data_IF_223698544346
#
_entry.id   IF_223698544346
#
_cell.length_a   1.000
_cell.length_b   1.000
_cell.length_c   1.000
_cell.angle_alpha   90.00
_cell.angle_beta   90.00
_cell.angle_gamma   90.00
#
_symmetry.space_group_name_H-M   'P 1'
#
loop_
_entity.id
_entity.type
_entity.pdbx_description
1 polymer ?
#
# COMPACT_ATOMS: atom_id res chain seq x y z
N UNK A 1 10.90 -11.96 3.28
CA UNK A 1 10.98 -10.51 2.65
C UNK A 1 9.75 -9.65 3.61
N UNK A 2 9.96 -8.01 4.35
CA UNK A 2 8.74 -7.69 5.05
C UNK A 2 8.30 -7.02 4.03
N UNK A 3 6.73 -6.61 4.08
CA UNK A 3 6.12 -5.57 3.72
C UNK A 3 4.91 -5.38 4.47
N UNK A 4 4.89 -3.84 4.44
CA UNK A 4 3.72 -3.50 5.61
C UNK A 4 2.07 -3.83 4.82
N UNK A 5 1.51 -4.22 5.79
CA UNK A 5 0.33 -4.52 6.10
C UNK A 5 -0.33 -3.34 6.52
N UNK A 6 -1.79 -2.88 5.87
CA UNK A 6 -3.04 -1.79 6.29
C UNK A 6 -4.25 -2.36 6.40
N UNK A 7 -4.21 -2.96 7.69
CA UNK A 7 -6.03 -3.65 7.95
C UNK A 7 -6.77 -3.08 8.67
N UNK A 8 -8.14 -3.65 8.17
CA UNK A 8 -9.42 -3.05 9.22
C UNK A 8 -10.12 -4.05 10.17
N UNK A 9 -9.77 -3.77 11.62
CA UNK A 9 -10.55 -4.56 12.48
C UNK A 9 -11.76 -4.62 12.41
N UNK A 10 -12.29 -5.49 13.44
CA UNK A 10 -14.18 -6.04 13.37
C UNK A 10 -14.80 -4.48 13.84
N UNK A 11 -14.17 -3.78 14.35
CA UNK A 11 -15.00 -2.32 14.72
C UNK A 11 -15.18 -1.18 13.58
N UNK A 12 -14.08 -1.56 12.45
CA UNK A 12 -13.45 -0.72 11.39
C UNK A 12 -12.81 0.02 11.48
N UNK A 13 -11.54 -0.15 12.65
CA UNK A 13 -10.55 0.84 13.03
C UNK A 13 -9.41 0.07 12.03
N UNK A 14 -9.16 1.22 11.16
CA UNK A 14 -7.22 0.87 10.75
C UNK A 14 -6.15 0.53 11.29
N UNK A 15 -5.29 -0.29 10.91
CA UNK A 15 -3.85 -0.31 12.01
C UNK A 15 -3.00 -1.12 11.06
N UNK A 16 -1.86 -0.96 11.07
CA UNK A 16 -0.62 -0.79 10.47
C UNK A 16 0.07 -2.51 11.33
N UNK A 17 0.50 -3.57 10.76
CA UNK A 17 1.29 -4.59 11.00
C UNK A 17 2.71 -4.69 9.80
N UNK A 18 3.21 -5.44 10.36
CA UNK A 18 4.60 -5.35 9.50
C UNK A 18 3.76 -7.77 8.80
N UNK A 19 4.14 -7.76 7.42
CA UNK A 19 3.78 -9.35 7.22
C UNK A 19 5.35 -9.97 6.22
N UNK A 20 5.23 -11.03 6.71
CA UNK A 20 6.54 -11.82 5.82
C UNK A 20 6.34 -12.70 4.98
N UNK A 21 6.39 -12.33 3.16
CA UNK A 21 6.50 -12.98 2.23
C UNK A 21 7.87 -13.89 2.12
N UNK A 22 7.81 -14.95 2.52
CA UNK A 22 8.67 -15.89 2.09
C UNK A 22 9.30 -16.29 0.71
N UNK A 23 10.46 -15.89 0.59
CA UNK A 23 10.97 -16.17 -0.79
C UNK A 23 12.08 -17.76 -0.85
N UNK A 24 11.24 -18.53 -1.03
CA UNK A 24 11.71 -19.75 -0.91
C UNK A 24 11.90 -20.74 -1.83
N UNK A 25 11.56 -20.02 -3.03
CA UNK A 25 12.25 -20.75 -4.87
C UNK A 25 13.16 -20.29 -4.80
N UNK A 26 14.28 -21.24 -5.42
CA UNK A 26 15.57 -20.44 -5.55
C UNK A 26 15.79 -21.11 -7.32
N UNK A 27 16.11 -19.89 -8.12
CA UNK A 27 16.29 -19.92 -9.62
C UNK A 27 18.08 -20.18 -9.97
N UNK A 28 18.24 -21.10 -11.07
CA UNK A 28 19.61 -21.77 -11.40
C UNK A 28 19.93 -19.98 -11.44
N UNK A 29 19.89 -18.63 -11.60
CA UNK A 29 20.34 -17.48 -11.74
C UNK A 29 20.44 -16.92 -10.44
N UNK A 30 20.64 -17.35 -9.18
CA UNK A 30 20.30 -16.42 -8.01
C UNK A 30 19.45 -15.83 -7.55
N UNK A 31 18.11 -15.81 -7.86
CA UNK A 31 16.88 -15.35 -7.33
C UNK A 31 16.29 -16.31 -6.41
N UNK A 32 15.76 -15.76 -5.48
CA UNK A 32 14.60 -16.51 -4.34
C UNK A 32 13.30 -15.81 -4.59
N UNK A 33 12.39 -16.74 -5.20
CA UNK A 33 11.08 -16.46 -5.41
C UNK A 33 10.07 -16.77 -4.25
N UNK A 34 9.24 -15.42 -4.29
CA UNK A 34 7.45 -15.89 -3.49
C UNK A 34 7.12 -17.26 -3.53
N UNK A 35 5.74 -17.86 -3.86
CA UNK A 35 5.22 -18.19 -4.35
C UNK A 35 3.95 -17.46 -4.71
N UNK A 36 3.51 -17.69 -6.17
CA UNK A 36 2.53 -17.14 -6.77
C UNK A 36 1.79 -17.06 -5.52
N UNK A 37 1.40 -15.15 -5.69
CA UNK A 37 0.23 -14.66 -4.99
C UNK A 37 -0.94 -14.39 -5.80
N UNK A 38 -1.90 -14.47 -5.57
CA UNK A 38 -3.66 -14.12 -6.34
C UNK A 38 -3.37 -12.81 -6.31
N UNK A 39 -3.50 -12.26 -8.25
CA UNK A 39 -3.54 -10.62 -8.79
C UNK A 39 -4.46 -11.14 -9.58
N UNK A 40 -5.36 -10.11 -9.58
CA UNK A 40 -6.67 -9.78 -10.67
C UNK A 40 -6.37 -8.70 -11.56
N UNK A 41 -5.43 -8.14 -11.24
CA UNK A 41 -4.94 -6.75 -12.34
C UNK A 41 -4.21 -6.36 -12.23
N UNK A 42 -3.32 -5.61 -13.04
CA UNK A 42 -2.62 -3.80 -12.67
C UNK A 42 -2.86 -3.03 -12.86
N UNK A 43 -2.70 -2.30 -12.30
CA UNK A 43 -3.37 -0.46 -12.76
C UNK A 43 -2.05 0.14 -12.63
N UNK A 44 -1.66 0.71 -13.48
CA UNK A 44 -0.86 1.83 -13.41
C UNK A 44 -1.58 3.71 -12.70
N UNK A 45 -1.01 3.84 -12.08
CA UNK A 45 -1.59 4.70 -11.21
C UNK A 45 -0.74 6.25 -11.60
N UNK A 46 -1.69 7.18 -11.86
CA UNK A 46 -0.55 8.53 -12.00
C UNK A 46 -1.15 9.72 -10.93
N UNK A 47 -0.60 10.26 -9.65
CA UNK A 47 -1.60 11.30 -8.83
C UNK A 47 -1.54 12.64 -10.03
N UNK A 48 -3.44 13.10 -9.18
CA UNK A 48 -3.69 14.04 -10.28
C UNK A 48 -3.74 15.34 -9.19
N UNK A 49 -2.83 15.31 -7.96
CA UNK A 49 -2.63 16.55 -7.44
C UNK A 49 -1.96 15.93 -6.66
N UNK A 50 -0.63 17.03 -6.34
CA UNK A 50 0.03 17.60 -4.73
C UNK A 50 -0.93 17.95 -3.69
N UNK A 51 -1.88 18.64 -4.12
CA UNK A 51 -2.92 19.42 -2.68
C UNK A 51 -3.13 18.37 -1.97
N UNK A 52 -2.40 18.21 -0.41
CA UNK A 52 -2.54 17.74 0.62
C UNK A 52 -4.25 17.49 1.05
N UNK A 53 -4.37 18.78 0.40
CA UNK A 53 -6.22 18.96 1.64
C UNK A 53 -7.08 17.80 0.45
N UNK A 54 -7.00 17.66 -0.83
CA UNK A 54 -7.75 16.25 -1.70
C UNK A 54 -7.29 15.17 -1.27
N UNK A 55 -6.05 14.64 -0.96
CA UNK A 55 -5.74 13.36 -0.26
C UNK A 55 -5.80 13.19 1.29
N UNK A 56 -6.08 13.95 1.89
CA UNK A 56 -6.51 14.24 3.68
C UNK A 56 -8.09 13.34 3.88
N UNK A 57 -9.08 13.63 3.15
CA UNK A 57 -10.30 12.78 3.79
C UNK A 57 -9.91 11.33 4.02
N UNK A 58 -10.22 10.36 5.51
CA UNK A 58 -10.17 9.30 5.39
C UNK A 58 -11.12 8.32 4.56
N UNK A 59 -10.50 7.16 3.81
CA UNK A 59 -11.37 6.78 3.16
C UNK A 59 -10.70 5.41 3.22
N UNK A 60 -11.54 4.11 3.23
CA UNK A 60 -11.24 2.71 3.06
C UNK A 60 -10.72 2.53 1.38
N UNK A 61 -9.64 1.14 1.46
CA UNK A 61 -9.16 1.11 0.17
C UNK A 61 -10.28 0.49 -0.74
N UNK A 62 -10.50 0.64 -1.62
CA UNK A 62 -11.70 0.69 -2.64
C UNK A 62 -11.90 -1.26 -2.54
N UNK A 63 -10.55 -2.07 -2.48
CA UNK A 63 -10.68 -3.44 -2.69
C UNK A 63 -9.13 -3.67 -2.43
N UNK A 64 -9.06 -4.97 -1.31
CA UNK A 64 -7.22 -5.59 -1.31
C UNK A 64 -6.30 -5.75 -2.79
N UNK A 65 -5.74 -4.96 -2.37
CA UNK A 65 -4.64 -4.49 -3.30
C UNK A 65 -3.26 -4.17 -2.83
N UNK A 66 -2.20 -4.50 -3.65
CA UNK A 66 -0.73 -4.06 -3.39
C UNK A 66 -0.67 -2.47 -3.96
N UNK A 67 -0.28 -2.01 -2.90
CA UNK A 67 0.42 -0.48 -3.60
C UNK A 67 1.74 -0.27 -3.63
N UNK A 68 1.95 0.55 -4.71
CA UNK A 68 3.51 0.84 -4.92
C UNK A 68 3.85 1.63 -5.21
N UNK A 69 4.27 2.43 -4.60
CA UNK A 69 4.55 3.95 -5.10
C UNK A 69 6.71 4.07 -5.75
N UNK A 70 6.40 4.50 -7.80
CA UNK A 70 7.54 4.33 -7.90
C UNK A 70 8.50 5.48 -8.04
N UNK A 71 7.86 6.30 -7.54
CA UNK A 71 9.19 7.30 -7.53
C UNK A 71 8.53 8.65 -6.21
N UNK A 72 8.14 8.11 -6.07
CA UNK A 72 7.17 9.61 -4.47
C UNK A 72 7.16 8.58 -3.17
N UNK A 73 7.72 9.45 -2.25
CA UNK A 73 7.17 8.97 -0.81
C UNK A 73 5.78 9.51 -0.69
N UNK A 74 5.05 9.02 0.24
CA UNK A 74 4.01 9.50 0.95
C UNK A 74 3.86 8.79 2.74
N UNK A 75 3.36 9.28 3.23
CA UNK A 75 2.53 9.45 4.58
C UNK A 75 0.97 8.94 4.59
N UNK A 76 1.15 7.71 5.49
CA UNK A 76 -0.26 6.87 5.42
C UNK A 76 -0.49 7.31 7.30
N UNK A 77 -1.63 7.53 7.80
CA UNK A 77 -2.42 7.88 9.09
C UNK A 77 -3.20 6.64 9.01
N UNK A 78 -3.26 5.33 9.80
CA UNK A 78 -4.60 4.62 10.19
C UNK A 78 -5.46 5.25 10.70
N UNK A 79 -6.27 4.95 10.84
CA UNK A 79 -7.11 5.47 11.99
C UNK A 79 -7.38 5.29 13.46
N UNK A 80 -6.36 4.44 13.66
CA UNK A 80 -6.38 4.22 14.98
C UNK A 80 -4.65 5.59 15.85
N UNK A 81 -4.40 6.24 14.34
CA UNK A 81 -3.44 7.09 14.59
C UNK A 81 -2.08 6.92 14.49
N UNK A 82 -1.72 5.70 14.26
CA UNK A 82 -0.36 5.76 13.64
C UNK A 82 -0.06 5.94 12.42
N UNK A 83 1.27 6.63 12.17
CA UNK A 83 1.75 7.21 11.10
C UNK A 83 2.93 6.13 10.68
N UNK A 84 2.82 5.75 9.13
CA UNK A 84 4.02 5.49 8.39
C UNK A 84 4.76 5.86 7.19
N UNK A 85 5.67 6.31 7.16
CA UNK A 85 6.17 7.02 5.86
C UNK A 85 6.44 5.75 5.04
N UNK A 86 6.07 5.92 3.61
CA UNK A 86 6.06 5.28 2.80
C UNK A 86 7.59 5.19 2.04
N UNK A 87 8.39 4.67 1.37
CA UNK A 87 9.33 4.87 1.26
C UNK A 87 8.86 4.75 -0.47
N UNK A 88 9.99 4.94 -1.49
CA UNK A 88 9.31 4.48 -2.89
C UNK A 88 10.17 3.11 -2.93
N UNK A 89 9.05 2.41 -4.10
CA UNK A 89 9.25 1.29 -3.86
C UNK A 89 9.22 0.17 -2.76
N UNK A 90 8.50 0.84 -2.08
CA UNK A 90 8.11 0.25 -0.82
C UNK A 90 6.78 -0.21 -0.89
N UNK A 91 6.53 -1.87 -1.08
CA UNK A 91 4.87 -2.24 -0.76
C UNK A 91 4.38 -2.49 0.24
N UNK A 92 2.96 -1.89 0.02
CA UNK A 92 1.60 -1.64 1.18
C UNK A 92 1.00 -2.60 0.69
N UNK A 93 0.40 -3.79 1.64
CA UNK A 93 -1.26 -4.73 1.30
C UNK A 93 -1.72 -3.70 1.82
N UNK A 94 -2.83 -3.20 1.26
CA UNK A 94 -3.87 -2.20 1.04
C UNK A 94 -5.47 -3.41 1.98
N UNK A 95 -5.56 -3.76 2.72
CA UNK A 95 -6.61 -4.36 3.09
C UNK A 95 -7.81 -3.50 3.89
N UNK A 96 -7.60 -2.74 4.39
CA UNK A 96 -8.69 -1.76 4.93
C UNK A 96 -9.81 -1.42 3.97
N UNK A 97 -10.35 -2.40 3.79
CA UNK A 97 -11.67 -1.96 2.47
C UNK A 97 -12.79 -1.70 3.16
N UNK A 98 -13.07 -1.74 4.98
CA UNK A 98 -14.44 -1.11 5.13
C UNK A 98 -13.60 -0.53 6.90
N UNK A 99 -15.00 0.39 7.07
CA UNK A 99 -14.91 1.04 8.17
C UNK A 99 -14.13 2.64 8.04
N UNK A 100 -13.11 3.09 8.68
CA UNK A 100 -13.00 4.67 8.93
C UNK A 100 -11.58 4.47 7.83
N UNK A 101 -10.74 3.51 7.45
CA UNK A 101 -10.21 3.96 6.61
C UNK A 101 -8.99 4.33 6.76
N UNK A 102 -7.76 5.38 5.80
CA UNK A 102 -6.72 5.83 6.13
C UNK A 102 -6.83 7.06 5.55
N UNK A 103 -5.51 7.63 5.81
CA UNK A 103 -5.08 9.10 5.53
C UNK A 103 -3.79 8.98 4.81
N UNK A 104 -4.04 9.45 3.13
CA UNK A 104 -2.71 9.09 1.91
C UNK A 104 -2.29 11.08 1.95
N UNK A 105 -1.32 11.15 2.67
CA UNK A 105 -0.40 12.20 2.16
C UNK A 105 0.76 12.46 1.42
N UNK A 106 0.82 13.24 0.45
CA UNK A 106 2.34 12.95 -0.65
C UNK A 106 3.28 13.74 0.13
N UNK A 107 4.49 13.01 -0.01
CA UNK A 107 5.55 13.94 0.41
C UNK A 107 5.93 14.48 -0.65
N UNK A 108 6.28 15.35 -0.84
CA UNK A 108 7.11 16.34 -1.88
C UNK A 108 6.24 16.92 -2.82
N UNK A 109 7.14 17.79 -4.12
CA UNK A 109 6.07 18.42 -4.78
C UNK A 109 5.55 17.85 -6.09
N UNK A 110 6.11 16.86 -6.72
CA UNK A 110 6.05 15.92 -8.42
C UNK A 110 4.47 15.27 -7.58
N UNK A 111 3.89 14.95 -8.78
CA UNK A 111 3.09 14.17 -9.04
C UNK A 111 4.01 12.74 -8.91
N UNK A 112 2.94 11.56 -8.44
CA UNK A 112 4.10 10.76 -8.26
C UNK A 112 3.08 9.39 -9.49
N UNK A 113 3.49 8.58 -9.59
CA UNK A 113 3.43 7.62 -10.41
C UNK A 113 3.91 5.64 -9.26
N UNK A 114 3.12 5.33 -9.89
CA UNK A 114 2.99 3.88 -8.60
C UNK A 114 2.24 2.95 -9.61
N UNK A 115 1.44 1.99 -9.13
CA UNK A 115 1.41 0.18 -9.95
C UNK A 115 -0.02 -0.02 -8.36
N UNK A 116 -1.27 -0.09 -8.77
CA UNK A 116 -2.12 -0.89 -7.75
C UNK A 116 -2.14 -1.90 -8.62
N UNK A 117 -2.28 -3.13 -7.91
CA UNK A 117 -1.95 -5.06 -8.16
C UNK A 117 -3.37 -5.19 -7.40
N UNK A 118 -4.50 -4.85 -7.32
CA UNK A 118 -5.98 -5.87 -6.77
C UNK A 118 -5.67 -7.05 -6.67
N UNK A 119 -5.80 -7.89 -5.99
CA UNK A 119 -6.10 -9.26 -5.17
C UNK A 119 -6.93 -9.90 -6.02
N UNK A 120 -8.19 -9.01 -5.82
CA UNK A 120 -9.17 -9.56 -6.77
C UNK A 120 -10.08 -8.87 -6.83
#
# INVERSE_FOLDING_TARGET
MRILNLFADADGESHFREIDVECTEETPWGLKLSKRLPAAAVLFVESTSTNASVLRSPHPTPCRQYVIWLDAESELTASDGEKRVIGVGEVVSAEDTIGKGHITKPLGEKLAHGLFIPID
#
